data_IF_557393988682
#
_entry.id   IF_557393988682
#
_cell.length_a   1.000
_cell.length_b   1.000
_cell.length_c   1.000
_cell.angle_alpha   90.00
_cell.angle_beta   90.00
_cell.angle_gamma   90.00
#
_symmetry.space_group_name_H-M   'P 1'
#
loop_
_entity.id
_entity.type
_entity.pdbx_description
1 polymer ?
#
# COMPACT_ATOMS: atom_id res chain seq x y z
N UNK A 1 -13.33 10.83 10.64
CA UNK A 1 -12.52 11.22 9.63
C UNK A 1 -12.26 9.48 9.87
N UNK A 2 -11.72 9.86 8.53
CA UNK A 2 -11.30 8.69 7.50
C UNK A 2 -9.58 8.58 8.33
N UNK A 3 -9.30 7.56 9.00
CA UNK A 3 -7.96 7.33 10.07
C UNK A 3 -6.80 7.15 8.61
N UNK A 4 -7.04 7.18 7.12
CA UNK A 4 -6.32 7.27 6.40
C UNK A 4 -6.85 7.78 5.23
N UNK A 5 -5.68 8.46 4.14
CA UNK A 5 -6.01 9.62 3.35
C UNK A 5 -5.11 9.14 2.16
N UNK A 6 -5.05 9.74 1.04
CA UNK A 6 -3.99 9.46 -0.47
C UNK A 6 -3.81 10.86 -0.81
N UNK A 7 -2.45 10.50 -1.31
CA UNK A 7 -2.29 11.69 -1.94
C UNK A 7 -2.66 11.72 -3.50
N UNK A 8 -2.65 12.88 -4.13
CA UNK A 8 -3.60 13.27 -5.08
C UNK A 8 -2.53 12.11 -6.54
N UNK A 9 -1.27 11.66 -6.24
CA UNK A 9 -0.62 11.15 -7.39
C UNK A 9 -1.08 9.79 -6.89
N UNK A 10 -1.46 9.35 -5.96
CA UNK A 10 -2.19 7.60 -5.59
C UNK A 10 -3.62 8.03 -6.63
N UNK A 11 -4.99 8.70 -6.60
CA UNK A 11 -5.72 9.20 -7.01
C UNK A 11 -5.50 9.28 -8.56
N UNK A 12 -4.82 10.36 -9.23
CA UNK A 12 -4.18 10.23 -10.50
C UNK A 12 -3.58 9.18 -11.08
N UNK A 13 -2.68 8.99 -10.53
CA UNK A 13 -1.66 7.63 -11.58
C UNK A 13 -1.26 6.63 -11.16
N UNK A 14 -1.66 5.98 -9.56
CA UNK A 14 -1.64 5.04 -8.85
C UNK A 14 -2.78 4.06 -9.48
N UNK A 15 -4.08 4.53 -9.49
CA UNK A 15 -5.33 4.00 -9.58
C UNK A 15 -5.47 4.07 -10.67
N UNK A 16 -5.47 4.89 -11.60
CA UNK A 16 -5.67 4.44 -12.81
C UNK A 16 -4.96 3.94 -13.92
N UNK A 17 -3.40 3.61 -13.52
CA UNK A 17 -2.56 2.97 -14.14
C UNK A 17 -3.07 1.40 -13.47
N UNK A 18 -3.72 1.00 -12.16
CA UNK A 18 -3.67 0.07 -11.37
C UNK A 18 -5.48 -0.09 -11.24
N UNK A 19 -6.07 0.14 -12.29
CA UNK A 19 -7.55 0.01 -11.64
C UNK A 19 -8.24 -1.13 -11.34
N UNK A 20 -7.77 -2.34 -11.17
CA UNK A 20 -7.69 -3.44 -10.11
C UNK A 20 -7.96 -3.02 -8.70
N UNK A 21 -6.89 -1.92 -8.32
CA UNK A 21 -6.46 -1.84 -6.74
C UNK A 21 -7.64 -1.28 -6.00
N UNK A 22 -7.45 -1.80 -4.85
CA UNK A 22 -9.15 -1.59 -4.12
C UNK A 22 -7.95 -1.00 -3.25
N UNK A 23 -8.61 0.21 -2.49
CA UNK A 23 -8.67 1.35 -1.25
C UNK A 23 -8.95 0.66 -0.37
N UNK A 24 -9.26 -0.21 0.03
CA UNK A 24 -9.75 -1.07 0.99
C UNK A 24 -8.38 -2.34 1.14
N UNK A 25 -8.08 -2.67 0.28
CA UNK A 25 -6.67 -3.49 -0.05
C UNK A 25 -5.69 -2.80 1.22
N UNK A 26 -5.39 -1.83 0.28
CA UNK A 26 -4.08 -0.54 0.81
C UNK A 26 -4.21 -0.38 2.44
N UNK A 27 -5.44 0.19 2.69
CA UNK A 27 -5.32 0.08 4.34
C UNK A 27 -5.44 -0.94 5.26
N UNK A 28 -5.78 -2.63 4.59
CA UNK A 28 -5.33 -3.65 5.30
C UNK A 28 -4.08 -4.00 5.51
N UNK A 29 -3.26 -3.75 4.03
CA UNK A 29 -1.98 -3.96 4.21
C UNK A 29 -1.11 -3.12 5.20
N UNK A 30 -1.86 -1.76 5.62
CA UNK A 30 -1.38 -1.12 6.82
C UNK A 30 -1.52 -1.13 8.26
N UNK A 31 -2.99 -1.59 8.14
CA UNK A 31 -3.44 -2.70 9.23
C UNK A 31 -2.84 -4.40 9.86
N UNK A 32 -2.69 -4.75 8.51
CA UNK A 32 -2.65 -6.08 9.29
C UNK A 32 -0.93 -6.32 8.63
N UNK A 33 0.20 -5.71 8.59
CA UNK A 33 1.47 -5.93 7.86
C UNK A 33 1.81 -7.10 8.18
N UNK A 34 2.23 -7.96 7.46
CA UNK A 34 3.49 -9.17 7.71
C UNK A 34 5.10 -8.74 7.66
N UNK A 35 5.34 -7.30 7.21
CA UNK A 35 6.70 -6.44 6.88
C UNK A 35 6.42 -4.89 7.00
N UNK A 36 7.17 -4.71 7.77
CA UNK A 36 6.84 -2.78 8.10
C UNK A 36 8.55 -2.89 7.90
N UNK A 37 9.18 -1.96 7.14
CA UNK A 37 10.14 -0.82 6.96
C UNK A 37 10.33 0.10 6.74
N UNK A 38 11.00 1.13 7.14
CA UNK A 38 12.16 2.09 5.87
C UNK A 38 11.72 2.24 5.13
N UNK A 39 11.85 3.00 4.26
CA UNK A 39 12.72 3.69 2.66
C UNK A 39 13.29 4.70 3.27
N UNK A 40 14.57 4.94 1.92
CA UNK A 40 14.75 7.02 2.21
C UNK A 40 13.81 7.61 1.27
N UNK A 41 13.65 8.99 2.00
CA UNK A 41 12.68 9.87 1.67
C UNK A 41 12.02 9.92 3.01
N UNK A 42 12.07 9.72 4.20
CA UNK A 42 10.77 9.64 4.77
C UNK A 42 9.67 8.75 4.60
N UNK A 43 9.55 7.83 3.86
CA UNK A 43 8.55 6.46 3.41
C UNK A 43 8.52 5.60 4.16
N UNK A 44 7.68 4.67 4.69
CA UNK A 44 7.39 3.12 4.83
C UNK A 44 6.80 2.49 4.12
N UNK A 45 6.79 1.67 3.87
CA UNK A 45 6.67 0.25 3.01
C UNK A 45 6.13 -1.13 3.79
N UNK A 46 4.96 -1.37 3.76
CA UNK A 46 4.36 -2.04 4.10
C UNK A 46 4.25 -3.28 3.09
N UNK A 47 3.87 -4.13 3.96
CA UNK A 47 3.34 -5.69 2.95
C UNK A 47 2.28 -6.38 3.72
N UNK A 48 1.55 -6.79 3.23
CA UNK A 48 0.39 -7.80 3.63
C UNK A 48 0.26 -8.71 2.11
N UNK A 49 -0.72 -10.01 2.72
CA UNK A 49 -0.76 -10.75 1.63
C UNK A 49 -2.55 -10.63 1.67
N UNK A 50 -2.98 -10.62 0.12
CA UNK A 50 -4.57 -10.10 -0.15
C UNK A 50 -4.95 -11.54 -0.61
N UNK A 51 -5.62 -12.34 -0.04
CA UNK A 51 -6.35 -13.20 -0.48
C UNK A 51 -7.33 -13.07 -1.58
N UNK A 52 -8.00 -12.43 -1.81
CA UNK A 52 -8.97 -11.65 -2.66
C UNK A 52 -8.35 -11.60 -3.88
N UNK A 53 -6.77 -11.03 -4.10
CA UNK A 53 -6.09 -10.89 -5.30
C UNK A 53 -5.11 -11.90 -5.67
N UNK A 54 -5.36 -13.18 -5.42
CA UNK A 54 -5.16 -14.35 -6.18
C UNK A 54 -3.83 -14.79 -4.97
N UNK A 55 -4.11 -14.32 -3.58
CA UNK A 55 -3.06 -14.66 -2.38
C UNK A 55 -2.10 -14.19 -2.59
N UNK A 56 -1.77 -12.93 -3.46
CA UNK A 56 -0.24 -12.12 -4.19
C UNK A 56 0.00 -11.39 -2.82
N UNK A 57 0.66 -11.08 -2.49
CA UNK A 57 1.65 -9.67 -1.27
C UNK A 57 1.31 -8.52 -2.55
N UNK A 58 0.63 -7.79 -1.69
CA UNK A 58 0.33 -6.45 -1.95
C UNK A 58 1.33 -4.83 -1.26
N UNK A 59 2.40 -4.54 -1.75
CA UNK A 59 3.29 -3.67 -1.24
C UNK A 59 2.82 -2.25 -1.35
N UNK A 60 2.39 -1.36 0.28
CA UNK A 60 1.96 -0.18 -0.05
C UNK A 60 2.99 1.07 0.62
N UNK A 61 3.12 1.71 -0.12
CA UNK A 61 4.02 2.83 0.55
C UNK A 61 2.74 4.03 0.72
N UNK A 62 3.60 4.53 2.33
CA UNK A 62 2.95 5.51 3.03
C UNK A 62 3.68 6.65 3.29
N UNK A 63 4.23 7.90 3.51
CA UNK A 63 4.31 9.12 4.06
C UNK A 63 4.78 8.63 5.23
N UNK A 64 5.59 9.97 5.87
CA UNK A 64 6.21 9.58 6.81
C UNK A 64 5.20 9.62 8.66
N UNK A 65 3.93 10.20 8.29
CA UNK A 65 3.22 10.01 9.09
C UNK A 65 2.20 8.17 9.08
N UNK A 66 3.15 7.45 8.19
CA UNK A 66 2.14 5.87 8.16
C UNK A 66 0.94 5.75 8.03
N UNK A 67 0.14 6.83 7.54
CA UNK A 67 -1.45 7.00 7.53
C UNK A 67 -1.66 7.63 5.89
N UNK A 68 -1.03 8.00 5.34
CA UNK A 68 -1.20 9.08 4.19
C UNK A 68 -0.31 8.19 2.93
N UNK A 69 -1.58 7.54 2.08
CA UNK A 69 -1.02 6.56 1.36
C UNK A 69 -0.49 6.95 -0.02
N UNK A 70 0.71 7.03 -0.09
CA UNK A 70 1.28 7.43 -1.74
C UNK A 70 1.38 6.60 -2.97
N UNK A 71 1.77 5.38 -2.76
CA UNK A 71 1.92 4.35 -4.00
C UNK A 71 1.38 2.70 -3.38
N UNK A 72 0.84 1.95 -4.12
CA UNK A 72 0.57 0.41 -3.70
C UNK A 72 0.04 -0.51 -5.36
N UNK A 73 1.48 -1.44 -5.25
CA UNK A 73 1.64 -2.17 -5.99
C UNK A 73 1.45 -3.90 -5.60
N UNK A 74 1.42 -4.66 -6.30
CA UNK A 74 1.70 -6.70 -6.04
C UNK A 74 2.81 -6.48 -6.12
N UNK A 75 3.84 -6.71 -5.02
CA UNK A 75 5.12 -7.40 -5.02
C UNK A 75 5.67 -8.52 -5.25
N UNK A 76 5.67 -9.15 -6.36
CA UNK A 76 6.17 -10.20 -6.51
C UNK A 76 7.66 -11.18 -6.45
N UNK A 77 8.48 -10.13 -5.98
CA UNK A 77 9.89 -10.03 -5.10
C UNK A 77 9.61 -10.66 -4.00
N UNK A 78 8.04 -10.01 -3.16
CA UNK A 78 8.62 -10.45 -1.61
C UNK A 78 8.69 -12.01 -1.14
N UNK A 79 9.37 -11.93 -0.51
CA UNK A 79 9.35 -13.55 -0.26
C UNK A 79 8.99 -12.82 1.33
N UNK A 80 8.07 -13.94 2.07
CA UNK A 80 8.14 -13.63 3.89
C UNK A 80 9.30 -14.13 4.59
#
# INVERSE_FOLDING_TARGET
MPKYTFTSYFKNDVLTKRPYLKKEWCIYVIENPIRCEPQEDNRFRFWAKIEEFGDRYLRVVTLADKITIHNAFPDRSFKP
#
